data_IF_270069481526
#
_entry.id   IF_270069481526
#
_cell.length_a   1.000
_cell.length_b   1.000
_cell.length_c   1.000
_cell.angle_alpha   90.00
_cell.angle_beta   90.00
_cell.angle_gamma   90.00
#
_symmetry.space_group_name_H-M   'P 1'
#
loop_
_entity.id
_entity.type
_entity.pdbx_description
1 polymer ?
#
# COMPACT_ATOMS: atom_id res chain seq x y z
N UNK A 1 16.97 -27.66 -17.32
CA UNK A 1 15.56 -27.57 -18.23
C UNK A 1 15.78 -26.15 -18.19
N UNK A 2 15.57 -25.66 -18.98
CA UNK A 2 15.61 -24.13 -19.59
C UNK A 2 13.85 -23.47 -19.88
N UNK A 3 13.85 -22.38 -19.38
CA UNK A 3 12.96 -21.36 -19.74
C UNK A 3 12.89 -21.59 -21.38
N UNK A 4 12.04 -21.89 -22.60
CA UNK A 4 12.32 -21.15 -23.77
C UNK A 4 11.14 -19.94 -24.15
N UNK A 5 10.30 -19.44 -23.35
CA UNK A 5 9.76 -18.72 -23.72
C UNK A 5 8.70 -18.66 -22.18
N UNK A 6 8.75 -17.10 -22.01
CA UNK A 6 7.82 -16.71 -21.17
C UNK A 6 7.15 -15.15 -21.64
N UNK A 7 5.86 -15.06 -21.03
CA UNK A 7 4.94 -14.59 -21.53
C UNK A 7 4.17 -14.00 -20.35
N UNK A 8 4.01 -12.61 -19.72
CA UNK A 8 3.80 -11.84 -18.93
C UNK A 8 3.45 -10.41 -19.78
N UNK A 9 2.11 -10.11 -18.53
CA UNK A 9 1.46 -9.02 -18.82
C UNK A 9 2.12 -8.25 -17.77
N UNK A 10 2.34 -6.51 -17.80
CA UNK A 10 2.43 -5.79 -16.67
C UNK A 10 1.81 -4.63 -17.13
N UNK A 11 0.86 -4.57 -16.14
CA UNK A 11 -0.01 -3.11 -15.66
C UNK A 11 0.92 -2.30 -14.82
N UNK A 12 1.21 -1.43 -15.42
CA UNK A 12 1.48 -0.15 -13.97
C UNK A 12 0.84 1.08 -13.76
N UNK A 13 0.43 1.20 -12.99
CA UNK A 13 -0.41 2.59 -12.67
C UNK A 13 0.01 3.77 -12.04
N UNK A 14 0.48 4.71 -12.52
CA UNK A 14 1.41 5.69 -12.27
C UNK A 14 0.70 7.04 -11.50
N UNK A 15 0.31 7.38 -10.73
CA UNK A 15 -0.28 8.59 -10.16
C UNK A 15 0.71 9.44 -10.02
N UNK A 16 0.69 11.02 -10.80
CA UNK A 16 1.39 12.03 -10.84
C UNK A 16 1.46 12.60 -9.34
N UNK A 17 2.70 12.96 -9.13
CA UNK A 17 3.28 13.64 -7.94
C UNK A 17 3.29 15.13 -8.03
N UNK A 18 2.87 16.24 -7.24
CA UNK A 18 2.92 17.46 -7.49
C UNK A 18 4.18 17.90 -7.74
N UNK A 19 3.20 18.36 -9.12
CA UNK A 19 4.14 19.03 -10.50
C UNK A 19 3.87 18.41 -11.67
N UNK A 20 3.75 17.09 -11.73
CA UNK A 20 3.83 16.34 -12.64
C UNK A 20 2.86 16.90 -13.73
N UNK A 21 2.00 17.25 -13.51
CA UNK A 21 0.95 18.08 -14.20
C UNK A 21 0.94 19.24 -14.90
N UNK A 22 1.96 20.11 -14.02
CA UNK A 22 2.64 21.19 -14.58
C UNK A 22 3.06 21.19 -15.96
N UNK A 23 3.35 19.95 -16.17
CA UNK A 23 4.50 19.75 -17.18
C UNK A 23 3.20 19.41 -18.55
N UNK A 24 3.49 19.76 -19.89
CA UNK A 24 2.26 18.99 -21.08
C UNK A 24 2.31 17.92 -21.40
N UNK A 25 1.05 17.39 -21.51
CA UNK A 25 0.91 15.59 -21.64
C UNK A 25 2.14 15.67 -22.71
N UNK A 26 2.58 15.84 -23.89
CA UNK A 26 3.91 15.65 -24.48
C UNK A 26 5.13 15.12 -24.02
N UNK A 27 5.02 15.87 -22.92
CA UNK A 27 6.22 15.61 -21.98
C UNK A 27 6.61 14.63 -21.15
N UNK A 28 4.93 14.14 -20.97
CA UNK A 28 4.48 12.88 -19.57
C UNK A 28 4.70 11.68 -20.88
N UNK A 29 3.75 12.23 -21.75
CA UNK A 29 4.53 10.66 -23.01
C UNK A 29 5.99 10.79 -23.56
N UNK A 30 6.50 11.63 -23.71
CA UNK A 30 8.12 11.29 -23.60
C UNK A 30 8.76 10.48 -22.56
N UNK A 31 8.14 10.79 -21.43
CA UNK A 31 8.72 10.26 -19.93
C UNK A 31 8.53 8.50 -20.18
N UNK A 32 7.50 8.67 -20.48
CA UNK A 32 6.43 6.98 -20.46
C UNK A 32 7.25 5.80 -21.95
N UNK A 33 7.09 7.03 -23.25
CA UNK A 33 7.98 6.36 -23.97
C UNK A 33 9.80 5.94 -23.15
N UNK A 34 10.31 6.77 -23.21
CA UNK A 34 11.52 6.75 -22.83
C UNK A 34 11.72 5.52 -21.39
N UNK A 35 10.62 4.98 -20.49
CA UNK A 35 10.65 4.36 -19.58
C UNK A 35 10.82 2.68 -20.23
N UNK A 36 9.50 3.08 -21.48
CA UNK A 36 9.53 1.56 -22.11
C UNK A 36 10.63 0.84 -22.77
N UNK A 37 11.40 2.31 -23.23
CA UNK A 37 12.58 1.98 -23.82
C UNK A 37 13.95 1.08 -23.13
N UNK A 38 14.17 1.91 -22.00
CA UNK A 38 15.08 2.13 -20.97
C UNK A 38 14.44 0.36 -20.03
N UNK A 39 13.31 -0.38 -19.90
CA UNK A 39 12.72 -1.85 -19.55
C UNK A 39 13.29 -3.23 -20.61
N UNK A 40 13.05 -2.72 -22.53
CA UNK A 40 13.70 -3.11 -23.45
C UNK A 40 14.91 -3.20 -23.54
N UNK A 41 15.72 -2.79 -23.38
CA UNK A 41 16.85 -2.48 -23.42
C UNK A 41 17.68 -3.25 -22.12
N UNK A 42 17.26 -3.40 -21.01
CA UNK A 42 17.70 -4.04 -19.53
C UNK A 42 17.43 -5.44 -19.84
N UNK A 43 16.37 -6.10 -21.00
CA UNK A 43 15.60 -7.29 -20.92
C UNK A 43 16.42 -8.19 -21.95
N UNK A 44 16.98 -6.83 -23.21
CA UNK A 44 17.89 -8.01 -24.00
C UNK A 44 19.34 -8.10 -23.62
N UNK A 45 19.50 -7.43 -22.76
CA UNK A 45 20.99 -7.51 -21.97
C UNK A 45 21.66 -8.16 -20.91
N UNK A 46 19.90 -8.96 -20.48
CA UNK A 46 19.77 -10.17 -19.92
C UNK A 46 19.61 -11.41 -20.67
N UNK A 47 19.30 -11.33 -21.90
CA UNK A 47 19.56 -12.58 -23.08
C UNK A 47 17.83 -13.04 -23.28
N UNK A 48 17.50 -11.97 -23.01
CA UNK A 48 15.30 -11.84 -23.20
C UNK A 48 15.85 -11.28 -25.02
N UNK A 49 15.27 -12.41 -25.44
CA UNK A 49 15.15 -11.71 -27.40
C UNK A 49 13.57 -11.66 -27.73
N UNK A 50 13.27 -10.41 -28.26
CA UNK A 50 11.99 -9.98 -29.10
C UNK A 50 11.39 -9.98 -27.93
N UNK A 51 11.56 -9.42 -26.98
CA UNK A 51 10.95 -7.67 -26.36
C UNK A 51 10.05 -7.23 -26.79
N UNK A 52 8.79 -6.94 -26.46
CA UNK A 52 7.82 -6.23 -27.23
C UNK A 52 6.49 -5.45 -25.81
N UNK A 53 7.19 -4.21 -25.89
CA UNK A 53 6.07 -3.44 -24.75
C UNK A 53 5.22 -2.47 -25.34
N UNK A 54 3.75 -2.50 -25.01
CA UNK A 54 2.63 -1.81 -25.11
C UNK A 54 2.87 -0.78 -23.85
N UNK A 55 3.06 0.52 -24.72
CA UNK A 55 2.27 1.26 -23.34
C UNK A 55 1.06 1.88 -23.50
N UNK A 56 -0.36 2.28 -23.17
CA UNK A 56 -0.79 2.70 -23.73
C UNK A 56 -1.34 3.92 -22.63
N UNK A 57 -1.35 5.00 -23.17
CA UNK A 57 -2.05 6.76 -22.36
C UNK A 57 -3.50 6.65 -21.94
N UNK A 58 -4.23 6.44 -21.20
CA UNK A 58 -5.34 7.01 -20.72
C UNK A 58 -5.19 7.97 -20.33
N UNK A 59 -6.19 9.49 -21.20
CA UNK A 59 -5.69 10.37 -20.28
C UNK A 59 -6.84 10.85 -19.14
N UNK A 60 -8.02 9.83 -18.97
CA UNK A 60 -8.58 10.41 -17.60
C UNK A 60 -8.82 8.45 -17.40
N UNK A 61 -7.93 7.95 -16.71
CA UNK A 61 -8.45 6.64 -15.69
C UNK A 61 -9.14 7.44 -14.70
N UNK A 62 -11.04 7.47 -14.21
CA UNK A 62 -11.21 7.27 -12.99
C UNK A 62 -11.03 6.91 -12.26
N UNK A 63 -9.54 6.30 -11.87
CA UNK A 63 -8.52 5.42 -11.24
C UNK A 63 -8.73 6.25 -9.77
N UNK A 64 -9.86 6.22 -9.14
CA UNK A 64 -9.83 6.91 -7.68
C UNK A 64 -8.61 6.54 -6.79
N UNK A 65 -7.75 7.72 -6.63
CA UNK A 65 -6.52 7.41 -5.86
C UNK A 65 -7.07 6.53 -4.59
N UNK A 66 -6.03 5.72 -4.55
CA UNK A 66 -6.29 4.78 -3.30
C UNK A 66 -6.19 5.75 -1.98
N UNK A 67 -7.53 5.36 -0.97
CA UNK A 67 -8.04 6.29 -0.10
C UNK A 67 -6.95 5.60 1.26
N UNK A 68 -6.59 5.76 1.95
CA UNK A 68 -5.74 5.45 3.37
C UNK A 68 -7.39 4.35 4.14
N UNK A 69 -7.50 3.40 4.33
CA UNK A 69 -8.43 3.20 5.29
C UNK A 69 -7.58 2.92 6.58
N UNK A 70 -8.61 2.64 7.65
CA UNK A 70 -8.69 1.67 9.05
C UNK A 70 -9.07 0.52 9.23
N UNK A 71 -8.59 -0.31 9.92
CA UNK A 71 -9.29 -1.45 9.89
C UNK A 71 -8.96 -1.67 11.69
N UNK A 72 -9.93 -2.17 12.46
CA UNK A 72 -9.82 -2.69 13.63
C UNK A 72 -10.49 -4.56 13.55
N UNK A 73 -9.25 -5.20 14.30
CA UNK A 73 -9.76 -6.44 14.68
C UNK A 73 -9.70 -6.64 16.19
N UNK A 74 -10.34 -7.45 16.73
CA UNK A 74 -10.92 -7.38 18.70
C UNK A 74 -10.41 -8.80 18.45
N UNK A 75 -10.24 -10.22 17.87
CA UNK A 75 -10.28 -11.65 18.38
C UNK A 75 -8.97 -11.99 17.48
N UNK A 76 -8.27 -12.78 18.05
CA UNK A 76 -7.50 -13.11 19.16
C UNK A 76 -7.31 -11.79 20.02
N UNK A 77 -7.04 -10.93 19.32
CA UNK A 77 -6.17 -9.67 19.85
C UNK A 77 -6.67 -8.55 19.24
N UNK A 78 -6.80 -7.81 20.03
CA UNK A 78 -7.08 -6.30 19.76
C UNK A 78 -6.10 -5.64 18.52
N UNK A 79 -6.11 -5.10 17.05
CA UNK A 79 -4.98 -4.26 16.60
C UNK A 79 -5.91 -2.87 15.84
N UNK A 80 -5.36 -1.82 15.43
CA UNK A 80 -5.60 -0.69 14.94
C UNK A 80 -5.04 -0.87 13.55
N UNK A 81 -5.03 -0.77 12.76
CA UNK A 81 -4.17 -1.07 11.12
C UNK A 81 -4.56 0.20 10.43
N UNK A 82 -3.95 0.90 9.33
CA UNK A 82 -3.91 1.48 8.50
C UNK A 82 -3.47 0.80 7.40
N UNK A 83 -3.96 0.86 6.39
CA UNK A 83 -3.66 0.36 4.93
C UNK A 83 -4.79 0.86 3.88
N UNK A 84 -4.52 0.18 2.56
CA UNK A 84 -5.41 0.99 1.54
C UNK A 84 -6.22 -0.25 0.91
N UNK A 85 -5.75 -1.62 1.67
CA UNK A 85 -6.90 -2.32 1.41
C UNK A 85 -6.99 -3.09 2.68
N UNK A 86 -8.13 -3.91 2.75
CA UNK A 86 -7.94 -5.23 3.47
C UNK A 86 -6.97 -6.12 3.33
N UNK A 87 -6.96 -6.74 2.39
CA UNK A 87 -5.94 -7.84 2.43
C UNK A 87 -4.52 -7.43 2.65
N UNK A 88 -4.40 -5.81 2.61
CA UNK A 88 -3.06 -5.66 3.11
C UNK A 88 -3.23 -5.74 4.62
N UNK A 89 -4.21 -4.90 5.12
CA UNK A 89 -4.39 -4.71 6.93
C UNK A 89 -4.13 -6.25 7.24
N UNK A 90 -4.80 -7.56 6.52
CA UNK A 90 -5.19 -8.36 7.35
C UNK A 90 -3.50 -9.04 7.41
N UNK A 91 -2.66 -9.06 6.23
CA UNK A 91 -1.10 -9.39 5.90
C UNK A 91 -0.56 -8.81 7.22
N UNK A 92 -0.42 -7.44 7.22
CA UNK A 92 -0.24 -6.73 8.70
C UNK A 92 -0.37 -7.40 9.97
N UNK A 93 -1.81 -7.31 10.37
CA UNK A 93 -2.28 -8.41 11.32
C UNK A 93 -1.24 -9.74 12.14
N UNK A 94 -1.75 -10.56 10.53
CA UNK A 94 -0.60 -11.74 10.84
C UNK A 94 1.15 -11.55 10.90
N UNK A 95 1.46 -10.84 10.09
CA UNK A 95 2.76 -10.63 10.73
C UNK A 95 3.32 -9.93 11.76
N UNK A 96 2.29 -9.73 12.36
CA UNK A 96 2.37 -8.22 13.34
C UNK A 96 1.88 -9.00 15.08
N UNK A 97 0.70 -9.36 14.88
CA UNK A 97 -0.16 -9.87 15.77
C UNK A 97 0.07 -11.26 16.57
N UNK A 98 -0.65 -12.31 15.19
CA UNK A 98 -0.73 -13.48 15.31
C UNK A 98 -1.03 -14.30 13.89
N UNK A 99 -0.63 -15.35 13.92
CA UNK A 99 -1.55 -15.99 12.63
C UNK A 99 -3.13 -16.19 12.90
N UNK A 100 -3.66 -16.35 11.38
CA UNK A 100 -4.92 -16.79 11.51
C UNK A 100 -4.97 -18.27 10.99
N UNK A 101 -5.31 -18.84 12.46
CA UNK A 101 -5.46 -20.43 12.05
C UNK A 101 -6.47 -20.71 12.12
N UNK A 102 -7.72 -19.68 12.24
CA UNK A 102 -9.44 -20.31 11.85
C UNK A 102 -9.23 -19.68 11.09
N UNK A 103 -8.81 -19.01 9.88
CA UNK A 103 -9.58 -18.22 8.64
C UNK A 103 -10.41 -17.15 8.32
N UNK A 104 -10.82 -17.05 10.47
CA UNK A 104 -11.98 -16.13 10.20
C UNK A 104 -11.52 -14.39 10.05
N UNK A 105 -10.10 -14.28 10.14
CA UNK A 105 -9.46 -12.65 9.98
C UNK A 105 -10.32 -11.67 9.31
N UNK A 106 -10.72 -12.44 8.18
CA UNK A 106 -11.49 -11.86 6.83
C UNK A 106 -12.85 -11.47 7.55
N UNK A 107 -13.37 -12.06 8.35
CA UNK A 107 -14.81 -11.35 9.04
C UNK A 107 -14.94 -10.60 10.36
N UNK A 108 -13.97 -10.71 10.83
CA UNK A 108 -13.71 -10.07 12.54
C UNK A 108 -12.95 -8.45 11.70
N UNK A 109 -12.02 -8.39 10.91
CA UNK A 109 -11.81 -6.97 10.51
C UNK A 109 -12.89 -6.69 9.87
N UNK A 110 -12.92 -5.35 10.75
CA UNK A 110 -13.83 -4.25 10.33
C UNK A 110 -13.23 -2.70 10.03
N UNK A 111 -13.62 -2.20 8.88
CA UNK A 111 -13.52 -0.63 8.39
C UNK A 111 -13.56 0.08 8.91
N UNK A 112 -12.71 1.01 9.76
CA UNK A 112 -13.47 2.22 10.74
C UNK A 112 -13.15 3.44 10.24
N UNK A 113 -13.72 4.32 11.00
CA UNK A 113 -13.30 6.03 10.03
C UNK A 113 -12.23 6.30 10.79
N UNK A 114 -11.29 7.34 10.11
CA UNK A 114 -10.07 7.50 10.31
C UNK A 114 -9.87 8.87 11.32
N UNK A 115 -11.24 9.44 11.78
CA UNK A 115 -11.43 10.27 12.77
C UNK A 115 -11.20 9.60 14.45
N UNK A 116 -12.33 8.29 13.95
CA UNK A 116 -11.99 7.13 15.06
C UNK A 116 -10.83 6.56 15.78
N UNK A 117 -10.08 6.01 14.68
CA UNK A 117 -8.77 5.63 14.79
C UNK A 117 -7.46 6.51 15.18
N UNK A 118 -8.14 7.70 15.00
CA UNK A 118 -7.08 8.71 15.62
C UNK A 118 -7.13 9.18 17.16
N UNK A 119 -8.59 9.35 17.52
CA UNK A 119 -8.97 8.86 18.92
C UNK A 119 -8.48 7.68 19.50
N UNK A 120 -8.89 6.55 18.98
CA UNK A 120 -7.72 5.30 19.62
C UNK A 120 -6.59 4.98 19.84
N UNK A 121 -6.09 5.76 18.52
CA UNK A 121 -4.41 5.49 18.69
C UNK A 121 -3.47 6.38 19.69
N UNK A 122 -4.71 7.78 20.21
CA UNK A 122 -3.98 9.22 20.76
C UNK A 122 -4.31 8.63 22.13
N UNK A 123 -5.10 7.80 22.39
CA UNK A 123 -5.75 7.75 23.53
C UNK A 123 -4.89 5.96 24.44
N UNK A 124 -4.55 5.40 23.57
CA UNK A 124 -3.42 4.08 23.73
C UNK A 124 -2.16 4.73 24.83
N UNK A 125 -1.84 3.74 25.57
CA UNK A 125 -0.87 4.06 26.49
C UNK A 125 0.54 3.19 25.59
N UNK A 126 1.97 4.08 25.56
CA UNK A 126 2.77 3.28 25.52
C UNK A 126 2.98 2.38 26.66
N UNK A 127 4.53 1.39 26.26
CA UNK A 127 4.96 0.77 26.98
C UNK A 127 5.69 1.40 28.47
N UNK A 128 5.89 2.74 28.43
CA UNK A 128 6.05 3.79 29.44
C UNK A 128 4.79 4.39 30.17
N UNK A 129 3.45 4.06 29.70
CA UNK A 129 2.30 4.14 30.19
C UNK A 129 1.85 5.54 30.01
N UNK A 130 2.58 6.09 29.22
CA UNK A 130 2.33 8.05 29.02
C UNK A 130 1.33 7.53 27.50
N UNK A 131 0.74 8.46 27.05
CA UNK A 131 0.08 8.66 25.99
C UNK A 131 0.63 9.06 24.97
N UNK A 132 0.37 8.44 23.93
CA UNK A 132 1.80 9.08 22.60
C UNK A 132 1.26 10.16 22.29
N UNK A 133 2.35 11.52 22.46
CA UNK A 133 2.23 12.63 21.55
C UNK A 133 1.09 13.14 20.87
N UNK A 134 0.24 13.58 20.76
CA UNK A 134 -0.58 14.23 20.03
C UNK A 134 0.18 14.45 18.53
N UNK A 135 1.20 15.23 18.51
CA UNK A 135 1.74 15.57 17.38
C UNK A 135 2.00 14.36 16.27
N UNK A 136 2.63 13.23 17.13
CA UNK A 136 3.21 11.92 16.84
C UNK A 136 1.77 11.39 16.29
N UNK A 137 0.80 11.15 16.94
CA UNK A 137 -0.27 11.12 16.36
C UNK A 137 -0.85 11.10 15.19
N UNK A 138 -0.90 12.42 14.58
CA UNK A 138 -1.05 13.15 13.49
C UNK A 138 -0.21 12.79 12.30
N UNK A 139 1.04 12.30 13.01
CA UNK A 139 1.78 12.77 11.92
C UNK A 139 1.53 11.09 11.54
N UNK A 140 1.66 9.93 12.49
CA UNK A 140 1.17 8.19 12.02
C UNK A 140 -0.24 8.38 11.30
N UNK A 141 -0.98 9.29 11.71
CA UNK A 141 -2.32 9.05 11.19
C UNK A 141 -2.37 9.58 9.70
N UNK A 142 -1.85 10.48 9.09
CA UNK A 142 -1.31 11.45 8.23
C UNK A 142 -0.85 11.19 7.44
N UNK A 143 0.22 10.38 7.46
CA UNK A 143 1.49 9.74 6.57
C UNK A 143 0.82 8.46 5.56
N UNK A 144 1.63 8.58 4.38
CA UNK A 144 1.55 7.16 3.34
C UNK A 144 1.32 5.97 3.67
N UNK A 145 2.14 5.47 4.67
CA UNK A 145 2.77 4.16 4.69
C UNK A 145 1.39 3.05 5.68
N UNK A 146 1.94 2.13 5.02
CA UNK A 146 0.95 0.83 5.75
C UNK A 146 1.25 0.77 6.91
N UNK A 147 0.34 0.41 8.57
CA UNK A 147 1.08 0.21 9.49
C UNK A 147 0.01 -0.76 10.36
N UNK A 148 0.39 -1.09 11.55
CA UNK A 148 -0.05 -1.20 12.76
C UNK A 148 -0.46 -0.14 13.84
N UNK A 149 -1.25 0.88 14.08
CA UNK A 149 -1.31 1.48 14.67
C UNK A 149 -1.17 1.27 16.20
N UNK A 150 -1.87 0.40 16.66
CA UNK A 150 -2.01 0.26 17.97
C UNK A 150 -2.42 -1.53 18.12
N UNK A 151 -1.71 -2.10 19.03
CA UNK A 151 -1.86 -3.63 19.43
C UNK A 151 -2.37 -3.90 20.61
N UNK A 152 -3.03 -4.93 21.04
CA UNK A 152 -3.27 -5.12 22.74
C UNK A 152 -2.15 -4.92 23.54
N UNK A 153 -2.51 -4.43 24.42
CA UNK A 153 -1.03 -4.66 25.88
C UNK A 153 -0.04 -5.75 26.12
N UNK A 154 -1.54 -6.77 25.97
CA UNK A 154 -1.06 -8.09 26.26
C UNK A 154 0.22 -8.62 25.82
N UNK A 155 0.24 -7.68 24.44
CA UNK A 155 1.19 -8.51 23.30
C UNK A 155 2.76 -7.92 23.66
N UNK A 156 2.96 -6.75 24.61
CA UNK A 156 3.81 -5.96 24.48
C UNK A 156 4.22 -5.85 26.23
#
# INVERSE_FOLDING_TARGET
MGIKAAVFEIKATCYAHEGFNDESPSVQGAALEQLGKDMVDHLLENGVDDVKIKGDYVEELEVEKPIMKYFEVFDPYYALIKAYTKEKAMELYTDTVTDDDDGELNDEMTEVGQVYAAIQHGRAQGEDKELMPFKQVVEEISNNEEMVLLIDGSLL
#
